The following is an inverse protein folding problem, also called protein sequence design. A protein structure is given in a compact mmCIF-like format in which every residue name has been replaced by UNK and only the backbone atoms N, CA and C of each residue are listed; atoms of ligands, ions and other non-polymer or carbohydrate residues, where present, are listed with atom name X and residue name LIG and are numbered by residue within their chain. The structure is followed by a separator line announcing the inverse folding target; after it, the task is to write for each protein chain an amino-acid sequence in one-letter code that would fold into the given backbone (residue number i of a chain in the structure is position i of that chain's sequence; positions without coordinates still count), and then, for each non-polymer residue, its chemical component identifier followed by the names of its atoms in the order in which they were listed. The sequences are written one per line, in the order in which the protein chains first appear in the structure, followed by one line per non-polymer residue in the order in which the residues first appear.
data_IF_428299479257
#
_entry.id   IF_428299479257
#
_cell.length_a   1.000
_cell.length_b   1.000
_cell.length_c   1.000
_cell.angle_alpha   90.00
_cell.angle_beta   90.00
_cell.angle_gamma   90.00
#
_symmetry.space_group_name_H-M   'P 1'
#
loop_
_entity.id
_entity.type
_entity.pdbx_description
1 polymer ?
#
# COMPACT_ATOMS: atom_id res chain seq x y z
N UNK A 1 30.41 10.21 -12.51
CA UNK A 1 29.38 10.98 -12.16
C UNK A 1 28.40 10.47 -11.35
N UNK A 2 27.82 10.90 -10.59
CA UNK A 2 26.87 9.71 -9.56
C UNK A 2 25.48 10.09 -10.96
N UNK A 3 25.36 8.82 -10.74
CA UNK A 3 24.06 8.72 -11.65
C UNK A 3 22.73 9.67 -11.06
N UNK A 4 22.30 10.77 -11.14
CA UNK A 4 21.32 11.56 -10.46
C UNK A 4 19.77 10.70 -10.91
N UNK A 5 19.48 9.83 -9.76
CA UNK A 5 17.95 9.17 -9.62
C UNK A 5 17.14 10.07 -9.51
N UNK A 6 16.74 11.09 -10.89
CA UNK A 6 15.72 11.54 -11.14
C UNK A 6 14.27 10.67 -11.45
N UNK A 7 13.20 11.17 -11.11
CA UNK A 7 11.96 10.50 -11.64
C UNK A 7 10.80 11.60 -11.65
N UNK A 8 10.00 10.99 -12.50
CA UNK A 8 8.42 12.04 -12.81
C UNK A 8 7.52 12.00 -11.27
N UNK A 9 7.19 10.39 -11.02
CA UNK A 9 7.18 10.11 -9.68
C UNK A 9 8.13 9.19 -8.90
N UNK A 10 8.16 9.08 -7.63
CA UNK A 10 8.52 8.13 -6.34
C UNK A 10 7.55 8.01 -5.50
N UNK A 11 6.91 6.66 -5.05
CA UNK A 11 5.76 5.67 -4.38
C UNK A 11 6.88 5.43 -3.15
N UNK A 12 6.77 6.02 -1.97
CA UNK A 12 7.89 5.34 -0.72
C UNK A 12 6.54 4.04 -0.46
N UNK A 13 6.89 3.15 -0.31
CA UNK A 13 6.43 1.73 -0.05
C UNK A 13 5.72 1.08 -0.86
N UNK A 14 6.34 -0.16 -1.56
CA UNK A 14 5.92 -1.12 -1.69
C UNK A 14 5.02 -2.41 -1.17
N UNK A 15 3.67 -1.58 -0.67
CA UNK A 15 2.32 -2.74 0.14
C UNK A 15 1.61 -2.55 -1.63
N UNK A 16 0.18 -2.74 -1.36
CA UNK A 16 -0.71 -3.17 -1.95
C UNK A 16 -1.16 -1.59 -2.52
N UNK A 17 -1.35 -0.43 -2.08
CA UNK A 17 -1.11 0.69 -2.37
C UNK A 17 -0.41 1.43 -3.17
N UNK A 18 0.76 1.21 -2.80
CA UNK A 18 1.76 1.66 -3.85
C UNK A 18 2.31 0.90 -5.25
N UNK A 19 2.08 -0.20 -5.00
CA UNK A 19 2.14 -1.26 -6.36
C UNK A 19 1.48 -0.91 -6.90
N UNK A 20 -0.36 -0.26 -7.11
CA UNK A 20 -1.45 -0.29 -7.68
C UNK A 20 -1.15 1.37 -8.16
N UNK A 21 -1.18 2.24 -7.29
CA UNK A 21 -0.58 3.59 -7.70
C UNK A 21 0.67 4.03 -8.79
N UNK A 22 1.65 2.90 -8.44
CA UNK A 22 3.01 3.14 -9.52
C UNK A 22 1.98 2.30 -10.92
N UNK A 23 1.56 1.44 -10.80
CA UNK A 23 1.48 0.61 -11.93
C UNK A 23 0.41 1.66 -12.76
N UNK A 24 -0.95 1.55 -12.05
CA UNK A 24 -2.00 3.16 -12.66
C UNK A 24 -1.19 3.86 -13.05
N UNK A 25 -0.37 5.12 -12.53
CA UNK A 25 0.29 5.80 -13.29
C UNK A 25 0.74 5.48 -14.19
N UNK A 26 1.52 4.51 -14.08
CA UNK A 26 2.40 3.93 -15.34
C UNK A 26 2.06 3.60 -16.40
N UNK A 27 0.64 2.96 -16.66
CA UNK A 27 -0.41 2.20 -17.73
C UNK A 27 -1.15 4.03 -17.90
N UNK A 28 -1.16 4.83 -17.12
CA UNK A 28 -1.63 6.26 -17.74
C UNK A 28 -0.99 6.97 -18.64
N UNK A 29 0.56 7.17 -18.40
CA UNK A 29 1.33 8.00 -19.00
C UNK A 29 2.88 6.84 -19.09
N UNK A 30 2.73 6.05 -20.26
CA UNK A 30 3.93 5.11 -20.54
C UNK A 30 5.65 5.51 -20.36
N UNK A 31 5.24 7.24 -20.56
CA UNK A 31 6.87 7.66 -21.19
C UNK A 31 7.80 8.13 -19.69
N UNK A 32 6.56 8.29 -18.49
CA UNK A 32 6.99 8.55 -17.34
C UNK A 32 7.85 7.93 -16.39
N UNK A 33 9.01 8.37 -15.81
CA UNK A 33 9.43 7.49 -15.31
C UNK A 33 9.87 7.24 -13.40
N UNK A 34 9.16 6.27 -13.50
CA UNK A 34 8.56 5.78 -11.84
C UNK A 34 9.38 4.90 -11.30
N UNK A 35 9.83 5.23 -10.03
CA UNK A 35 10.03 4.50 -9.19
C UNK A 35 8.90 4.38 -8.03
N UNK A 36 9.49 3.24 -7.13
CA UNK A 36 8.98 2.40 -5.69
C UNK A 36 10.28 2.42 -4.96
N UNK A 37 9.79 2.96 -3.75
CA UNK A 37 11.38 3.09 -2.89
C UNK A 37 10.73 1.97 -1.33
N UNK A 38 11.07 0.89 -1.35
CA UNK A 38 10.36 -0.02 -0.57
C UNK A 38 11.78 -0.72 0.87
N UNK A 39 11.48 -0.60 2.13
CA UNK A 39 12.53 -1.15 3.34
C UNK A 39 12.99 -2.12 3.62
N UNK A 40 11.98 -3.23 2.95
CA UNK A 40 12.04 -4.69 2.98
C UNK A 40 12.87 -4.80 2.10
N UNK A 41 13.51 -6.38 2.37
CA UNK A 41 13.66 -7.15 1.25
C UNK A 41 13.41 -7.22 -0.47
N UNK A 42 11.57 -7.33 -0.18
CA UNK A 42 10.64 -7.36 -1.13
C UNK A 42 9.53 -6.25 -1.08
N UNK A 43 9.60 -6.58 -2.25
CA UNK A 43 7.54 -6.29 -2.65
C UNK A 43 6.03 -7.06 -1.55
N UNK A 44 5.50 -6.53 -1.42
CA UNK A 44 4.05 -6.41 -0.71
C UNK A 44 4.57 -7.27 0.75
N UNK A 45 5.52 -7.64 1.23
CA UNK A 45 5.35 -8.61 2.13
C UNK A 45 3.86 -8.76 3.06
N UNK A 46 3.41 -7.24 3.70
CA UNK A 46 2.18 -7.04 4.57
C UNK A 46 1.00 -7.95 3.36
N UNK A 47 1.10 -8.00 1.96
CA UNK A 47 -0.11 -8.50 1.27
C UNK A 47 -0.21 -9.68 1.59
N UNK A 48 0.93 -10.51 1.24
CA UNK A 48 0.99 -12.50 1.90
C UNK A 48 0.16 -12.25 3.30
N UNK A 49 0.48 -11.78 3.94
CA UNK A 49 -0.54 -11.83 5.42
C UNK A 49 -2.53 -11.49 5.23
N UNK A 50 -2.70 -11.25 4.22
CA UNK A 50 -3.97 -10.69 3.76
C UNK A 50 -4.82 -11.93 3.93
N UNK A 51 -6.47 -11.37 4.49
CA UNK A 51 -7.08 -12.88 4.40
C UNK A 51 -6.87 -14.05 4.83
N UNK A 52 -6.12 -14.20 5.93
CA UNK A 52 -5.02 -15.45 6.20
C UNK A 52 -4.32 -15.95 5.32
N UNK A 53 -3.54 -15.63 4.38
CA UNK A 53 -2.90 -15.99 3.18
C UNK A 53 -3.43 -15.79 2.24
N UNK A 54 -4.85 -15.82 2.18
CA UNK A 54 -5.69 -15.83 0.82
C UNK A 54 -5.89 -14.68 -0.05
N UNK A 55 -5.77 -13.47 0.63
CA UNK A 55 -5.83 -12.16 -0.13
C UNK A 55 -7.53 -11.53 -0.07
N UNK A 56 -8.02 -10.96 0.93
CA UNK A 56 -9.52 -10.74 0.50
C UNK A 56 -8.89 -9.51 0.00
N UNK A 57 -9.50 -8.99 -1.28
CA UNK A 57 -9.40 -8.23 -2.54
C UNK A 57 -10.12 -7.14 -1.95
N UNK A 58 -11.37 -7.19 -2.15
CA UNK A 58 -12.50 -6.53 -1.87
C UNK A 58 -14.08 -7.23 -1.22
N UNK A 59 -15.45 -6.58 -0.99
CA UNK A 59 -16.74 -7.20 -0.91
C UNK A 59 -17.55 -6.67 -1.96
N UNK A 60 -18.44 -7.43 -2.50
CA UNK A 60 -19.44 -7.22 -3.33
C UNK A 60 -20.05 -6.58 -2.81
N UNK A 61 -20.77 -6.32 -1.17
CA UNK A 61 -21.47 -5.14 -0.82
C UNK A 61 -20.76 -4.43 -0.02
N UNK A 62 -19.71 -3.62 -0.43
CA UNK A 62 -18.89 -2.40 -0.39
C UNK A 62 -20.00 -1.29 -0.19
N UNK A 63 -20.17 -0.64 0.77
CA UNK A 63 -21.10 0.28 1.19
C UNK A 63 -20.92 1.32 2.39
N UNK A 64 -20.67 2.54 1.91
CA UNK A 64 -20.24 3.44 3.13
C UNK A 64 -21.02 3.25 4.45
N UNK A 65 -21.74 2.69 4.84
CA UNK A 65 -22.57 2.41 6.11
C UNK A 65 -22.12 1.10 6.87
N UNK A 66 -20.61 0.81 5.77
CA UNK A 66 -20.00 -0.13 7.34
C UNK A 66 -18.93 0.25 7.66
N UNK A 67 -18.43 1.45 7.17
CA UNK A 67 -17.54 2.62 7.47
C UNK A 67 -18.15 3.55 9.00
N UNK A 68 -17.19 3.13 10.13
CA UNK A 68 -17.38 4.14 11.11
C UNK A 68 -16.69 5.65 10.61
N UNK A 69 -16.58 6.57 11.91
CA UNK A 69 -16.36 7.67 11.77
C UNK A 69 -15.96 8.58 10.94
N UNK A 70 -15.20 9.64 10.62
CA UNK A 70 -15.40 10.61 9.43
C UNK A 70 -15.38 10.23 8.47
N UNK A 71 -14.57 9.05 7.95
CA UNK A 71 -14.40 8.44 6.82
C UNK A 71 -15.07 8.28 5.99
N UNK A 72 -16.79 7.90 6.57
CA UNK A 72 -17.92 7.79 5.98
C UNK A 72 -18.54 8.37 5.24
N UNK A 73 -18.59 9.68 5.66
CA UNK A 73 -18.79 10.82 4.26
C UNK A 73 -17.78 10.54 2.86
N UNK A 74 -16.40 10.90 3.01
CA UNK A 74 -15.41 10.41 1.96
C UNK A 74 -15.51 9.14 1.63
N UNK A 75 -15.73 8.17 1.99
CA UNK A 75 -15.75 6.41 1.71
C UNK A 75 -16.89 6.49 0.41
N UNK A 76 -18.45 7.41 0.49
CA UNK A 76 -18.89 7.17 -0.27
C UNK A 76 -18.74 7.96 -1.57
N UNK A 77 -17.86 8.32 -2.19
CA UNK A 77 -17.31 9.75 -3.33
C UNK A 77 -16.72 8.15 -4.04
N UNK A 78 -15.48 7.50 -2.79
CA UNK A 78 -14.88 6.33 -3.52
C UNK A 78 -15.36 4.69 -3.57
N UNK A 79 -16.31 4.81 -2.80
CA UNK A 79 -17.21 3.61 -3.58
C UNK A 79 -18.30 3.40 -4.82
N UNK A 80 -18.72 5.11 -4.56
CA UNK A 80 -19.58 5.12 -6.16
C UNK A 80 -18.78 5.38 -7.26
N UNK A 81 -17.23 5.25 -7.19
CA UNK A 81 -16.12 5.75 -8.66
C UNK A 81 -15.66 3.79 -8.33
N UNK A 82 -15.39 3.20 -7.35
CA UNK A 82 -14.83 1.98 -7.39
C UNK A 82 -15.76 1.24 -6.35
N UNK A 83 -16.51 0.14 -6.93
CA UNK A 83 -17.58 -0.44 -6.14
C UNK A 83 -16.90 -1.53 -6.34
N UNK A 84 -17.23 -2.56 -5.31
CA UNK A 84 -16.16 -4.19 -5.04
C UNK A 84 -16.06 -4.93 -6.11
N UNK A 85 -17.34 -4.69 -7.39
CA UNK A 85 -17.27 -5.25 -8.75
C UNK A 85 -16.00 -4.68 -9.39
N UNK A 86 -16.14 -3.01 -9.84
CA UNK A 86 -15.49 -2.48 -10.35
C UNK A 86 -13.83 -2.69 -10.19
N UNK A 87 -13.89 -2.55 -8.76
CA UNK A 87 -12.18 -3.90 -8.34
C UNK A 87 -11.73 -4.68 -8.44
N UNK A 88 -12.74 -5.98 -8.53
CA UNK A 88 -12.91 -7.49 -9.23
C UNK A 88 -12.28 -7.04 -11.19
N UNK A 89 -12.98 -6.14 -11.37
CA UNK A 89 -12.86 -6.01 -12.93
C UNK A 89 -11.19 -5.60 -13.07
N UNK A 90 -10.88 -4.43 -12.42
CA UNK A 90 -9.73 -3.87 -12.44
C UNK A 90 -8.50 -4.84 -12.18
N UNK A 91 -9.05 -5.62 -11.30
CA UNK A 91 -7.96 -7.20 -10.95
C UNK A 91 -7.83 -7.82 -12.29
N UNK A 92 -9.01 -7.85 -12.97
CA UNK A 92 -9.02 -9.03 -13.82
C UNK A 92 -8.15 -8.27 -15.19
N UNK A 93 -8.42 -7.06 -15.40
CA UNK A 93 -7.51 -6.68 -16.27
C UNK A 93 -5.86 -5.84 -15.89
N UNK A 94 -5.75 -6.55 -14.86
CA UNK A 94 -3.92 -6.61 -14.60
C UNK A 94 -3.82 -8.64 -14.50
N UNK A 95 -4.75 -9.30 -14.70
CA UNK A 95 -4.69 -10.38 -15.28
C UNK A 95 -4.44 -11.64 -14.37
N UNK A 96 -5.27 -11.39 -13.26
CA UNK A 96 -6.16 -12.50 -12.49
C UNK A 96 -7.58 -12.14 -12.08
N UNK A 97 -8.06 -13.80 -11.94
CA UNK A 97 -8.95 -13.67 -12.05
C UNK A 97 -9.88 -13.99 -10.38
N UNK A 98 -11.12 -13.48 -10.05
CA UNK A 98 -10.99 -13.51 -8.41
C UNK A 98 -12.73 -14.13 -8.69
N UNK A 99 -13.37 -14.60 -7.69
CA UNK A 99 -14.57 -14.98 -7.29
C UNK A 99 -15.14 -14.46 -5.75
N UNK A 100 -16.28 -13.97 -5.25
CA UNK A 100 -16.76 -13.92 -3.94
C UNK A 100 -16.94 -15.19 -3.26
N UNK A 101 -17.41 -14.94 -2.08
CA UNK A 101 -18.12 -16.00 -1.36
C UNK A 101 -18.60 -15.83 -1.01
N UNK A 102 -20.08 -16.23 -0.15
CA UNK A 102 -21.54 -16.56 0.19
C UNK A 102 -21.26 -14.93 1.62
N UNK A 103 -20.65 -14.24 2.24
CA UNK A 103 -20.18 -13.13 2.65
C UNK A 103 -19.71 -12.25 1.44
N UNK A 104 -19.83 -12.36 0.79
CA UNK A 104 -19.54 -11.09 -0.36
C UNK A 104 -17.91 -10.78 -0.60
N UNK A 105 -17.15 -11.25 -0.08
CA UNK A 105 -15.77 -11.31 -0.13
C UNK A 105 -14.80 -11.63 -1.22
N UNK A 106 -14.09 -10.84 -2.16
CA UNK A 106 -13.44 -11.10 -3.06
C UNK A 106 -12.11 -11.87 -2.97
N UNK A 107 -11.60 -13.49 -3.42
CA UNK A 107 -10.51 -14.11 -3.32
C UNK A 107 -10.00 -14.20 -4.87
N UNK A 108 -8.59 -14.05 -5.08
CA UNK A 108 -7.97 -14.72 -6.16
C UNK A 108 -8.81 -16.52 -6.27
N UNK A 109 -8.88 -16.41 -7.66
CA UNK A 109 -9.09 -18.50 -8.00
C UNK A 109 -8.24 -18.98 -7.35
N UNK A 110 -6.91 -18.91 -7.33
CA UNK A 110 -6.08 -19.66 -6.50
C UNK A 110 -6.08 -20.02 -5.04
N UNK A 111 -6.73 -19.16 -4.83
CA UNK A 111 -7.24 -18.83 -2.92
C UNK A 111 -5.96 -18.38 -1.98
N UNK A 112 -4.42 -18.14 -2.89
CA UNK A 112 -3.25 -17.74 -2.51
C UNK A 112 -2.97 -15.88 -2.65
N UNK A 113 -2.54 -15.81 -1.69
CA UNK A 113 -2.34 -14.18 -1.62
C UNK A 113 -0.76 -14.27 -2.42
N UNK A 114 -0.03 -14.81 -2.49
CA UNK A 114 1.07 -15.09 -3.45
C UNK A 114 0.61 -14.95 -5.30
N UNK A 115 -0.14 -15.29 -5.47
CA UNK A 115 -0.64 -15.25 -6.99
C UNK A 115 -0.70 -13.94 -7.19
N UNK A 116 -1.39 -13.30 -6.34
CA UNK A 116 -1.97 -11.89 -6.40
C UNK A 116 -0.78 -10.78 -6.56
N UNK A 117 0.15 -11.21 -5.76
CA UNK A 117 1.92 -10.70 -5.71
C UNK A 117 2.90 -11.06 -6.81
N UNK A 118 2.38 -11.75 -7.45
CA UNK A 118 3.35 -12.06 -8.40
C UNK A 118 2.65 -11.32 -9.58
N UNK A 119 1.70 -11.72 -9.97
CA UNK A 119 1.00 -10.32 -11.03
C UNK A 119 1.32 -9.42 -10.67
N UNK A 120 1.30 -8.50 -9.46
CA UNK A 120 1.37 -7.01 -9.36
C UNK A 120 2.98 -6.83 -9.61
N UNK A 121 3.71 -8.14 -9.62
CA UNK A 121 5.08 -7.63 -9.46
C UNK A 121 5.55 -7.62 -10.94
N UNK A 122 4.69 -8.61 -12.01
CA UNK A 122 5.35 -9.18 -12.86
C UNK A 122 5.05 -7.80 -13.70
N UNK A 123 3.31 -7.23 -13.27
CA UNK A 123 2.80 -5.62 -14.24
C UNK A 123 4.08 -4.68 -13.73
N UNK A 124 4.77 -4.48 -12.73
CA UNK A 124 5.71 -3.68 -12.38
C UNK A 124 7.18 -3.26 -13.22
N UNK A 125 7.72 -4.96 -13.38
CA UNK A 125 8.63 -5.30 -14.33
C UNK A 125 8.03 -5.21 -15.56
N UNK A 126 7.21 -5.72 -16.21
CA UNK A 126 6.78 -5.06 -17.45
C UNK A 126 6.67 -4.08 -17.94
N UNK A 127 6.05 -2.84 -16.75
CA UNK A 127 6.26 -1.78 -17.46
C UNK A 127 7.06 -1.05 -17.15
N UNK A 128 8.12 -1.30 -16.51
CA UNK A 128 9.91 -0.43 -16.81
C UNK A 128 9.47 0.06 -15.59
N UNK A 129 9.26 -0.25 -13.87
CA UNK A 129 9.20 0.98 -12.82
C UNK A 129 10.29 0.35 -12.55
N UNK A 130 10.91 1.12 -11.43
CA UNK A 130 12.49 0.62 -11.01
C UNK A 130 12.00 0.49 -9.81
N UNK A 131 12.73 -0.55 -8.98
CA UNK A 131 12.20 -0.79 -7.28
C UNK A 131 13.72 -0.57 -7.39
N UNK A 132 13.65 -0.29 -5.87
CA UNK A 132 14.61 -0.22 -5.18
C UNK A 132 14.30 -0.35 -3.40
N UNK A 133 14.52 -1.63 -3.45
CA UNK A 133 14.37 -2.76 -2.32
C UNK A 133 15.44 -2.46 -0.81
N UNK A 134 15.12 -2.34 0.49
CA UNK A 134 16.25 -2.69 1.24
C UNK A 134 16.48 -1.27 1.81
N UNK A 135 15.73 -0.51 1.28
CA UNK A 135 16.01 1.03 1.86
C UNK A 135 14.71 1.53 2.17
N UNK A 136 15.91 2.79 3.32
CA UNK A 136 14.75 2.84 4.53
C UNK A 136 15.33 4.53 4.02
N UNK A 137 13.98 4.85 3.98
CA UNK A 137 13.72 6.89 3.80
C UNK A 137 14.04 7.10 4.78
N UNK A 138 15.52 8.62 5.40
CA UNK A 138 15.83 9.09 6.35
C UNK A 138 14.86 10.50 5.92
N UNK A 139 14.75 10.72 5.07
CA UNK A 139 14.59 12.57 5.32
C UNK A 139 13.83 12.40 3.20
N UNK A 140 12.65 13.63 3.66
CA UNK A 140 12.04 14.23 2.30
C UNK A 140 12.22 15.45 2.30
N UNK A 141 12.80 15.87 1.75
CA UNK A 141 12.88 17.83 1.42
C UNK A 141 12.15 18.43 0.21
N UNK A 142 11.30 18.74 0.51
CA UNK A 142 10.27 20.01 -0.91
C UNK A 142 11.55 20.83 -0.88
N UNK A 143 11.51 20.84 -2.74
CA UNK A 143 13.04 21.53 -3.39
C UNK A 143 12.01 22.17 -4.41
N UNK A 144 12.61 23.49 -5.01
CA UNK A 144 12.04 24.41 -6.16
C UNK A 144 11.00 23.51 -6.58
N UNK A 145 11.69 22.06 -7.61
CA UNK A 145 10.76 21.44 -8.81
C UNK A 145 10.51 20.55 -8.00
N UNK A 146 9.87 19.84 -6.82
CA UNK A 146 9.21 18.78 -6.75
C UNK A 146 10.05 18.33 -5.23
N UNK A 147 10.59 16.85 -4.80
CA UNK A 147 10.98 16.75 -3.91
C UNK A 147 12.40 15.71 -3.41
N UNK A 148 13.08 15.96 -2.79
CA UNK A 148 14.67 15.26 -2.21
C UNK A 148 14.10 14.20 -1.69
N UNK A 149 14.46 13.07 -1.70
CA UNK A 149 14.28 12.15 -0.95
C UNK A 149 15.87 11.30 -0.79
N UNK A 150 16.40 11.25 0.90
CA UNK A 150 17.44 10.84 0.94
C UNK A 150 17.01 8.92 1.61
N UNK A 151 17.47 8.26 1.61
CA UNK A 151 17.25 6.98 1.91
C UNK A 151 18.61 5.99 2.14
N UNK A 152 19.12 5.03 3.20
CA UNK A 152 19.81 4.11 3.39
C UNK A 152 19.69 2.44 3.22
N UNK A 153 20.49 2.41 2.60
CA UNK A 153 20.77 0.43 3.06
C UNK A 153 21.61 0.43 3.91
N UNK A 154 21.64 -1.18 4.35
CA UNK A 154 23.12 -1.40 5.43
C UNK A 154 24.60 -0.80 4.69
N UNK A 155 24.73 -0.27 3.98
CA UNK A 155 26.16 -0.17 3.69
C UNK A 155 26.16 1.35 2.31
N UNK A 156 25.29 1.87 1.82
CA UNK A 156 24.96 3.06 1.01
C UNK A 156 24.12 4.28 1.20
N UNK A 157 24.10 5.57 1.00
CA UNK A 157 23.20 6.21 0.78
C UNK A 157 22.77 6.76 -0.51
N UNK A 158 21.59 6.58 -0.21
CA UNK A 158 21.16 7.23 -2.20
C UNK A 158 20.50 8.36 -2.14
N UNK A 159 20.43 9.41 -2.39
CA UNK A 159 19.73 10.43 -3.27
C UNK A 159 19.14 10.79 -3.95
N UNK A 160 17.63 10.59 -4.31
CA UNK A 160 16.43 10.52 -5.72
C UNK A 160 15.41 12.30 -5.51
N UNK A 161 15.75 12.46 -6.65
CA UNK A 161 14.87 13.82 -6.85
C UNK A 161 13.39 12.97 -7.54
N UNK A 162 12.24 13.66 -7.31
CA UNK A 162 11.03 13.60 -8.07
C UNK A 162 10.06 14.87 -8.30
N UNK A 163 9.60 14.98 -9.32
CA UNK A 163 8.09 15.88 -9.24
C UNK A 163 7.28 15.54 -8.68
N UNK A 164 6.66 14.57 -8.47
CA UNK A 164 5.55 13.81 -7.59
C UNK A 164 6.15 12.86 -6.42
N UNK A 165 4.98 12.95 -5.50
CA UNK A 165 5.80 12.23 -4.09
C UNK A 165 4.67 11.14 -3.77
N UNK A 166 4.35 10.20 -3.52
CA UNK A 166 3.45 9.11 -2.93
C UNK A 166 3.72 8.73 -1.95
N UNK A 167 3.51 8.90 -0.87
CA UNK A 167 3.90 8.31 0.59
C UNK A 167 2.44 7.03 0.74
N UNK A 168 3.16 5.74 0.79
CA UNK A 168 2.13 4.70 0.60
C UNK A 168 2.67 3.83 1.80
N UNK A 169 3.41 3.90 2.24
CA UNK A 169 4.72 3.06 3.82
C UNK A 169 3.72 2.39 4.78
N UNK A 170 2.45 2.73 4.81
CA UNK A 170 1.35 1.96 5.76
C UNK A 170 1.34 2.56 6.85
N UNK A 171 0.57 1.71 7.93
CA UNK A 171 0.17 2.28 9.21
C UNK A 171 1.32 1.29 10.18
N UNK A 172 0.87 1.55 11.63
CA UNK A 172 1.35 1.05 12.31
C UNK A 172 0.80 -0.68 12.51
N UNK A 173 -0.53 -0.89 11.76
CA UNK A 173 -0.77 -2.42 11.88
C UNK A 173 0.43 -3.36 11.88
N UNK A 174 0.23 -4.63 12.24
CA UNK A 174 1.37 -5.39 11.62
C UNK A 174 2.82 -5.50 11.69
N UNK A 175 3.26 -5.07 12.54
CA UNK A 175 4.99 -4.13 12.83
C UNK A 175 5.55 -5.30 12.90
N UNK A 176 5.65 -6.60 12.74
CA UNK A 176 6.63 -7.74 12.22
C UNK A 176 6.81 -7.67 11.23
N UNK A 177 5.54 -7.52 10.11
CA UNK A 177 5.58 -7.26 8.56
C UNK A 177 6.19 -6.03 8.09
N UNK A 178 6.49 -5.02 9.00
CA UNK A 178 7.29 -3.89 8.60
C UNK A 178 6.04 -2.69 8.77
N UNK A 179 4.90 -2.57 8.94
CA UNK A 179 4.30 -1.96 9.73
C UNK A 179 5.19 -0.66 10.74
N UNK A 180 4.94 0.75 9.78
CA UNK A 180 5.39 1.49 11.17
C UNK A 180 4.81 2.97 11.03
N UNK A 181 5.17 4.16 11.81
CA UNK A 181 4.36 4.86 11.08
C UNK A 181 5.08 6.53 10.86
N UNK A 182 6.24 6.04 10.38
CA UNK A 182 7.12 7.06 9.53
C UNK A 182 6.23 8.05 8.35
N UNK A 183 5.53 7.81 8.00
CA UNK A 183 4.29 8.30 6.94
C UNK A 183 3.44 9.62 7.65
N UNK A 184 3.35 9.54 9.08
CA UNK A 184 3.02 10.24 10.07
C UNK A 184 3.92 11.40 10.15
N UNK A 185 4.82 11.30 10.37
CA UNK A 185 6.04 11.86 10.75
C UNK A 185 6.27 13.18 9.44
N UNK A 186 6.64 12.07 8.37
CA UNK A 186 6.66 13.05 6.70
C UNK A 186 5.33 14.36 6.65
N UNK A 187 3.86 13.73 6.78
CA UNK A 187 2.78 14.64 6.47
C UNK A 187 2.91 15.40 7.73
N UNK A 188 3.19 15.17 8.28
CA UNK A 188 3.52 16.40 9.70
C UNK A 188 4.76 17.44 9.23
N UNK A 189 5.51 17.00 8.99
CA UNK A 189 6.88 17.98 8.22
C UNK A 189 6.16 18.51 7.16
N UNK A 190 5.36 18.33 6.43
CA UNK A 190 4.80 18.80 5.06
C UNK A 190 3.69 19.63 5.50
N UNK A 191 3.15 20.06 7.03
CA UNK A 191 2.06 21.07 7.70
C UNK A 191 0.58 20.29 7.88
N UNK A 192 0.59 18.85 7.67
CA UNK A 192 -0.83 18.31 7.38
C UNK A 192 -1.43 17.46 8.50
N UNK A 193 -2.27 17.85 9.11
CA UNK A 193 -3.10 17.43 10.24
C UNK A 193 -3.22 15.81 10.01
N UNK A 194 -2.71 15.46 11.38
CA UNK A 194 -3.09 13.72 11.59
C UNK A 194 -3.94 13.50 13.00
N UNK A 195 -4.77 13.10 12.04
CA UNK A 195 -5.73 11.74 13.44
C UNK A 195 -4.51 11.12 13.49
N UNK A 196 -4.98 10.68 15.24
CA UNK A 196 -4.02 9.24 15.73
C UNK A 196 -5.63 8.16 15.12
N UNK A 197 -4.13 7.01 14.98
CA UNK A 197 -4.87 6.14 14.87
C UNK A 197 -5.15 5.00 16.06
N UNK A 198 -6.33 4.81 16.10
CA UNK A 198 -7.22 4.17 16.91
C UNK A 198 -7.04 2.21 16.40
N UNK A 199 -6.99 1.83 17.29
CA UNK A 199 -7.47 0.13 17.04
C UNK A 199 -8.56 -0.46 16.61
N UNK A 200 -8.65 -0.96 15.72
CA UNK A 200 -9.88 -1.56 15.07
C UNK A 200 -9.99 -3.06 15.09
N UNK A 201 -11.76 -3.64 15.04
CA UNK A 201 -12.04 -5.14 15.29
C UNK A 201 -11.12 -5.80 15.80
N UNK A 202 -10.25 -6.38 15.13
CA UNK A 202 -9.24 -7.50 15.28
C UNK A 202 -8.77 -7.58 16.62
N UNK A 203 -8.39 -6.39 17.11
CA UNK A 203 -7.58 -6.44 18.44
C UNK A 203 -8.99 -6.78 20.02
N UNK A 204 -10.36 -6.98 19.70
CA UNK A 204 -11.15 -7.24 20.42
C UNK A 204 -11.21 -8.36 21.01
N UNK A 205 -11.04 -9.94 19.83
CA UNK A 205 -11.47 -11.30 20.18
C UNK A 205 -9.66 -11.96 21.05
N UNK A 206 -8.94 -10.65 21.04
CA UNK A 206 -7.73 -11.13 21.58
C UNK A 206 -7.83 -11.05 23.29
N UNK A 207 -8.52 -9.77 23.63
CA UNK A 207 -8.99 -8.90 25.00
C UNK A 207 -9.65 -10.20 25.42
N UNK A 208 -11.15 -10.52 25.01
CA UNK A 208 -11.90 -11.69 25.76
C UNK A 208 -11.12 -13.39 25.62
N UNK A 209 -10.22 -13.08 25.16
CA UNK A 209 -9.33 -14.80 25.40
C UNK A 209 -8.68 -14.93 26.46
N UNK A 210 -8.59 -13.49 27.42
CA UNK A 210 -7.21 -13.54 28.32
C UNK A 210 -8.13 -13.27 29.36
N UNK A 211 -9.62 -12.55 29.72
CA UNK A 211 -10.38 -12.34 30.86
C UNK A 211 -11.17 -13.84 30.85
N UNK A 212 -11.20 -14.42 30.07
CA UNK A 212 -12.06 -15.98 30.58
C UNK A 212 -11.02 -17.30 31.07
N UNK A 213 -9.83 -16.74 30.84
CA UNK A 213 -8.59 -17.40 31.60
C UNK A 213 -8.21 -17.37 32.98
N UNK A 214 -9.27 -16.22 33.71
CA UNK A 214 -8.84 -15.95 35.31
C UNK A 214 -10.25 -16.23 36.01
N UNK A 215 -11.28 -17.07 35.63
CA UNK A 215 -11.89 -17.59 36.63
C UNK A 215 -12.39 -18.96 36.31
N UNK A 216 -11.40 -19.52 36.42
CA UNK A 216 -11.72 -20.80 36.86
C UNK A 216 -10.43 -21.24 37.56
#
# INVERSE_FOLDING_TARGET
MEKKNIYDAIIIGGGASGLMCAITAKKHDRSKKIAIIEKNDRLGKKLMSTGNGRCNLTNHCISPDKYVGSFKKQSKKIFERFSGDEMANIFKNLGFLSFYDNEGRYYPISKHAASVLDVLRLQVETLGIDVFTKQNVNSIKKVSNGFKISSDDSEKKYDFICNKLVIANGSKAAPKLGGNASAIDYLKNFGHKVVSFSPASVSYTHLRAHETRHDL
#
